data_IF_500056609837
#
_entry.id   IF_500056609837
#
_cell.length_a   1.000
_cell.length_b   1.000
_cell.length_c   1.000
_cell.angle_alpha   90.00
_cell.angle_beta   90.00
_cell.angle_gamma   90.00
#
_symmetry.space_group_name_H-M   'P 1'
#
loop_
_entity.id
_entity.type
_entity.pdbx_description
1 polymer ?
#
# COMPACT_ATOMS: atom_id res chain seq x y z
N UNK A 1 22.73 64.25 7.18
CA UNK A 1 23.68 62.76 7.15
C UNK A 1 22.65 61.85 7.54
N UNK A 2 21.52 61.83 8.02
CA UNK A 2 21.35 60.60 8.34
C UNK A 2 19.99 59.69 7.84
N UNK A 3 19.75 60.35 6.31
CA UNK A 3 19.05 59.50 5.51
C UNK A 3 19.86 58.14 5.18
N UNK A 4 21.51 58.57 4.86
CA UNK A 4 22.39 57.18 4.24
C UNK A 4 22.45 56.11 5.52
N UNK A 5 22.25 56.53 6.56
CA UNK A 5 21.97 55.12 7.74
C UNK A 5 20.89 54.68 7.66
N UNK A 6 20.19 55.39 7.18
CA UNK A 6 18.46 54.00 7.13
C UNK A 6 18.59 53.32 6.14
N UNK A 7 19.15 53.54 5.24
CA UNK A 7 19.38 52.97 3.70
C UNK A 7 20.25 51.94 3.93
N UNK A 8 21.19 51.99 4.52
CA UNK A 8 22.22 50.73 5.06
C UNK A 8 21.33 49.59 5.90
N UNK A 9 20.91 50.03 6.96
CA UNK A 9 20.15 49.46 7.76
C UNK A 9 18.68 48.38 6.70
N UNK A 10 18.53 48.84 6.12
CA UNK A 10 17.23 48.51 5.40
C UNK A 10 17.84 47.52 4.17
N UNK A 11 18.58 47.73 4.06
CA UNK A 11 19.88 46.83 2.51
C UNK A 11 20.28 45.48 3.99
N UNK A 12 20.76 46.03 4.69
CA UNK A 12 21.01 44.72 6.06
C UNK A 12 20.31 43.70 6.42
N UNK A 13 19.01 44.25 6.65
CA UNK A 13 17.89 43.06 7.11
C UNK A 13 17.29 42.73 5.45
N UNK A 14 17.22 42.64 4.37
CA UNK A 14 16.82 42.26 3.58
C UNK A 14 17.58 40.62 3.18
N UNK A 15 18.77 40.87 3.32
CA UNK A 15 20.20 40.00 3.22
C UNK A 15 19.53 38.83 3.77
N UNK A 16 19.08 38.71 5.18
CA UNK A 16 18.96 38.17 6.30
C UNK A 16 17.49 36.48 5.72
N UNK A 17 17.01 37.65 4.70
CA UNK A 17 15.78 36.64 4.30
C UNK A 17 15.86 35.44 3.24
N UNK A 18 16.94 35.44 2.58
CA UNK A 18 17.38 34.62 1.75
C UNK A 18 17.30 33.46 2.47
N UNK A 19 16.49 32.70 3.28
CA UNK A 19 16.55 31.33 4.08
C UNK A 19 15.79 30.54 3.28
N UNK A 20 16.15 30.11 1.68
CA UNK A 20 15.18 29.03 0.98
C UNK A 20 15.47 27.85 1.39
N UNK A 21 14.84 27.70 2.18
CA UNK A 21 15.36 26.16 2.76
C UNK A 21 15.11 24.61 2.09
N UNK A 22 16.14 24.31 1.23
CA UNK A 22 15.92 23.82 0.69
C UNK A 22 14.95 22.69 0.64
N UNK A 23 13.83 22.02 0.61
CA UNK A 23 13.28 21.08 1.20
C UNK A 23 14.01 19.85 0.12
N UNK A 24 14.82 19.11 0.99
CA UNK A 24 15.83 18.31 0.85
C UNK A 24 14.78 17.41 -0.17
N UNK A 25 14.66 16.75 -1.32
CA UNK A 25 14.35 15.43 -2.42
C UNK A 25 14.47 14.84 -1.26
N UNK A 26 12.64 13.95 -1.08
CA UNK A 26 12.81 12.60 -0.47
C UNK A 26 14.24 11.50 -0.73
N UNK A 27 14.59 11.19 0.30
CA UNK A 27 15.79 10.30 -0.24
C UNK A 27 15.26 9.01 -0.72
N UNK A 28 16.39 8.71 -2.15
CA UNK A 28 15.43 7.52 -3.61
C UNK A 28 15.72 6.06 -1.62
N UNK A 29 14.71 5.66 -1.97
CA UNK A 29 14.22 4.23 -1.41
C UNK A 29 15.30 3.35 -1.64
N UNK A 30 15.87 2.53 -0.95
CA UNK A 30 17.21 1.72 -1.54
C UNK A 30 16.07 0.58 -2.14
N UNK A 31 16.30 0.13 -3.55
CA UNK A 31 15.45 -0.62 -4.07
C UNK A 31 15.71 -1.85 -4.10
N UNK A 32 16.53 -2.01 -3.23
CA UNK A 32 17.26 -3.50 -3.08
C UNK A 32 16.62 -4.11 -1.34
N UNK A 33 15.80 -2.93 -1.21
CA UNK A 33 15.14 -3.47 0.11
C UNK A 33 13.37 -3.21 0.09
N UNK A 34 13.27 -3.31 -1.51
CA UNK A 34 11.86 -3.27 -1.99
C UNK A 34 11.66 -4.78 -2.19
N UNK A 35 10.62 -5.35 -2.25
CA UNK A 35 9.74 -6.07 -2.22
C UNK A 35 8.73 -5.41 -3.42
N UNK A 36 7.85 -6.24 -4.02
CA UNK A 36 6.54 -5.72 -4.86
C UNK A 36 5.49 -6.83 -5.15
N UNK A 37 4.53 -6.72 -5.62
CA UNK A 37 3.46 -7.34 -6.16
C UNK A 37 3.82 -7.90 -7.35
N UNK A 38 4.21 -9.09 -8.26
CA UNK A 38 3.83 -9.04 -9.60
C UNK A 38 2.30 -9.74 -9.77
N UNK A 39 1.34 -10.47 -9.04
CA UNK A 39 -0.07 -11.73 -9.25
C UNK A 39 -0.86 -11.23 -8.00
N UNK A 40 -2.07 -11.30 -7.88
CA UNK A 40 -2.68 -11.69 -7.27
C UNK A 40 -4.01 -12.11 -7.58
N UNK A 41 -4.17 -13.46 -7.41
CA UNK A 41 -5.62 -13.69 -7.83
C UNK A 41 -6.37 -13.83 -6.42
N UNK A 42 -7.98 -14.46 -6.31
CA UNK A 42 -8.83 -14.82 -5.18
C UNK A 42 -9.84 -15.51 -6.13
N UNK A 43 -9.84 -17.03 -5.61
CA UNK A 43 -11.11 -18.06 -5.70
C UNK A 43 -11.94 -18.10 -4.89
N UNK A 44 -13.36 -18.05 -5.16
CA UNK A 44 -14.39 -18.17 -3.87
C UNK A 44 -14.43 -19.71 -4.09
N UNK A 45 -14.13 -20.48 -2.74
CA UNK A 45 -14.30 -21.65 -2.17
C UNK A 45 -15.47 -21.38 -0.78
N UNK A 46 -16.65 -22.31 -1.23
CA UNK A 46 -17.58 -22.30 -0.40
C UNK A 46 -17.68 -20.79 -0.21
N UNK A 47 -17.96 -20.29 1.03
CA UNK A 47 -18.06 -19.21 2.12
C UNK A 47 -16.86 -18.34 2.28
N UNK A 48 -15.84 -18.67 1.63
CA UNK A 48 -14.38 -18.47 1.69
C UNK A 48 -13.48 -18.12 0.44
N UNK A 49 -12.82 -16.96 0.53
CA UNK A 49 -11.90 -16.84 -0.30
C UNK A 49 -10.34 -17.51 -0.31
N UNK A 50 -9.63 -18.02 -1.11
CA UNK A 50 -8.71 -18.47 -1.28
C UNK A 50 -8.04 -17.71 -2.55
N UNK A 51 -6.70 -17.09 -1.82
CA UNK A 51 -5.95 -16.17 -2.32
C UNK A 51 -4.38 -17.25 -2.74
N UNK A 52 -4.21 -16.81 -4.13
CA UNK A 52 -2.94 -16.55 -4.23
C UNK A 52 -1.64 -15.26 -4.34
N UNK A 53 -1.04 -15.28 -4.24
CA UNK A 53 -0.35 -13.99 -4.50
C UNK A 53 1.10 -14.40 -4.72
N UNK A 54 1.76 -13.39 -5.49
CA UNK A 54 3.08 -13.72 -6.26
C UNK A 54 3.76 -12.39 -5.88
N UNK A 55 5.03 -12.63 -5.36
CA UNK A 55 6.39 -11.35 -4.75
C UNK A 55 7.67 -11.28 -5.61
N UNK A 56 8.00 -10.35 -5.72
CA UNK A 56 9.31 -10.51 -6.57
C UNK A 56 10.47 -9.21 -5.26
N UNK A 57 11.84 -9.31 -5.26
CA UNK A 57 12.33 -8.18 -4.66
C UNK A 57 13.23 -9.03 -3.38
N UNK A 58 13.32 -7.91 -2.14
CA UNK A 58 13.68 -8.31 -0.94
C UNK A 58 12.69 -9.16 0.21
N UNK A 59 12.33 -10.71 -0.34
CA UNK A 59 11.19 -10.68 0.70
C UNK A 59 11.37 -11.06 2.02
N UNK A 60 12.90 -10.84 2.25
CA UNK A 60 13.60 -11.22 3.94
C UNK A 60 12.53 -9.31 4.95
N UNK A 61 12.67 -8.56 3.88
CA UNK A 61 11.93 -7.24 4.20
C UNK A 61 9.63 -7.36 4.51
N UNK A 62 9.61 -8.37 3.97
CA UNK A 62 8.13 -8.62 4.38
C UNK A 62 7.95 -8.53 5.62
N UNK A 63 7.44 -7.29 6.16
CA UNK A 63 7.20 -7.87 7.66
C UNK A 63 5.66 -8.44 7.89
N UNK A 64 4.59 -8.49 6.80
CA UNK A 64 3.15 -8.65 7.11
C UNK A 64 2.12 -8.46 5.69
N UNK A 65 1.08 -9.41 5.79
CA UNK A 65 0.43 -8.97 4.54
C UNK A 65 -0.90 -8.66 5.24
N UNK A 66 -1.72 -7.66 4.75
CA UNK A 66 -2.51 -7.17 5.07
C UNK A 66 -4.11 -7.95 3.76
N UNK A 67 -5.28 -8.38 4.19
CA UNK A 67 -6.44 -8.38 3.33
C UNK A 67 -7.36 -7.54 3.46
N UNK A 68 -7.64 -6.54 2.63
CA UNK A 68 -8.35 -5.42 2.92
C UNK A 68 -9.61 -5.83 1.76
N UNK A 69 -10.74 -6.29 2.52
CA UNK A 69 -12.33 -6.36 1.93
C UNK A 69 -12.96 -5.27 1.95
N UNK A 70 -14.01 -4.63 0.70
CA UNK A 70 -15.32 -4.08 0.68
C UNK A 70 -15.90 -5.44 0.09
N UNK A 71 -17.56 -5.40 1.24
CA UNK A 71 -18.27 -6.34 0.56
C UNK A 71 -19.01 -5.31 -0.77
N UNK A 72 -19.67 -6.15 -1.81
CA UNK A 72 -20.05 -5.60 -2.93
C UNK A 72 -21.46 -6.71 -3.65
N UNK A 73 -22.26 -5.62 -4.08
CA UNK A 73 -23.08 -6.16 -5.06
C UNK A 73 -22.91 -6.86 -6.13
N UNK A 74 -23.65 -8.19 -6.79
CA UNK A 74 -22.97 -8.45 -8.45
C UNK A 74 -24.03 -7.31 -9.13
N UNK A 75 -24.22 -6.59 -9.18
CA UNK A 75 -25.05 -5.58 -9.70
C UNK A 75 -24.05 -4.79 -10.54
N UNK A 76 -24.45 -3.21 -10.80
CA UNK A 76 -23.66 -2.16 -10.99
C UNK A 76 -22.98 -1.57 -10.29
N UNK A 77 -21.76 -2.03 -9.64
CA UNK A 77 -20.22 -1.49 -8.85
C UNK A 77 -20.66 0.22 -9.83
N UNK A 78 -20.67 0.95 -8.96
CA UNK A 78 -20.29 2.50 -9.28
C UNK A 78 -18.52 2.64 -9.91
N UNK A 79 -18.43 2.41 -11.21
CA UNK A 79 -16.96 2.28 -11.54
C UNK A 79 -15.80 3.07 -11.05
N UNK A 80 -16.55 3.92 -10.94
CA UNK A 80 -15.49 5.52 -10.01
C UNK A 80 -15.24 5.28 -8.79
N UNK A 81 -16.33 4.37 -7.70
CA UNK A 81 -16.23 4.16 -6.47
C UNK A 81 -14.41 4.25 -5.81
N UNK A 82 -14.13 4.67 -4.49
CA UNK A 82 -13.07 4.70 -4.04
C UNK A 82 -13.34 3.01 -3.40
N UNK A 83 -11.98 2.68 -3.25
CA UNK A 83 -12.28 1.20 -2.34
C UNK A 83 -12.28 1.67 -1.13
N UNK A 84 -13.22 1.05 -0.39
CA UNK A 84 -13.88 1.41 1.37
C UNK A 84 -13.57 0.21 1.50
N UNK A 85 -12.67 -0.47 2.10
CA UNK A 85 -11.90 -1.92 3.03
C UNK A 85 -12.82 -1.57 4.00
N UNK A 86 -14.08 -2.42 4.60
CA UNK A 86 -15.12 -2.77 5.65
C UNK A 86 -14.57 -3.50 6.29
N UNK A 87 -13.23 -4.78 5.95
CA UNK A 87 -12.77 -5.52 6.96
C UNK A 87 -11.35 -5.94 6.15
N UNK A 88 -10.21 -5.60 7.92
CA UNK A 88 -8.79 -6.11 7.15
C UNK A 88 -8.75 -7.16 7.88
N UNK A 89 -7.90 -8.13 7.54
CA UNK A 89 -7.05 -9.32 8.08
C UNK A 89 -5.55 -9.55 8.06
N UNK A 90 -4.85 -8.87 8.76
CA UNK A 90 -3.87 -9.45 9.04
C UNK A 90 -2.87 -10.88 8.84
N UNK A 91 -2.02 -10.90 8.30
CA UNK A 91 -1.32 -12.86 8.09
C UNK A 91 0.02 -12.01 8.08
N UNK A 92 0.34 -13.28 9.00
CA UNK A 92 1.71 -13.57 9.48
C UNK A 92 2.23 -13.83 7.98
N UNK A 93 3.62 -13.89 7.72
CA UNK A 93 4.82 -14.24 6.86
C UNK A 93 5.05 -15.89 6.83
N UNK A 94 4.48 -16.74 7.83
CA UNK A 94 4.77 -18.01 7.64
C UNK A 94 4.24 -18.72 7.00
N UNK A 95 2.75 -18.44 6.01
CA UNK A 95 2.41 -18.88 4.44
C UNK A 95 3.64 -18.26 3.61
N UNK A 96 4.30 -17.69 3.36
CA UNK A 96 5.67 -17.10 2.89
C UNK A 96 6.17 -17.98 2.15
N UNK A 97 5.96 -18.75 0.80
CA UNK A 97 6.90 -19.51 -0.01
C UNK A 97 7.79 -18.78 -0.74
N UNK A 98 9.13 -18.96 -0.66
CA UNK A 98 10.44 -18.09 -0.81
C UNK A 98 11.60 -18.68 -2.04
N UNK A 99 11.46 -18.54 -3.04
CA UNK A 99 12.59 -19.11 -4.13
C UNK A 99 13.24 -18.45 -4.65
N UNK A 100 14.57 -17.89 -4.13
CA UNK A 100 15.51 -16.42 -4.62
C UNK A 100 14.93 -15.76 -4.28
N UNK A 101 14.79 -14.99 -5.20
CA UNK A 101 13.91 -13.46 -5.42
C UNK A 101 12.49 -13.59 -5.01
N UNK A 102 12.15 -14.71 -5.60
CA UNK A 102 10.67 -15.21 -5.85
C UNK A 102 9.39 -15.20 -4.69
N UNK A 103 8.81 -14.81 -4.29
CA UNK A 103 7.95 -15.19 -3.08
C UNK A 103 6.07 -15.77 -3.42
N UNK A 104 5.91 -16.55 -3.09
CA UNK A 104 4.41 -16.88 -2.98
C UNK A 104 3.22 -17.16 -1.96
N UNK A 105 2.41 -16.33 -1.56
CA UNK A 105 1.84 -16.71 -0.29
C UNK A 105 0.42 -17.23 -1.05
N UNK A 106 -0.28 -18.05 -0.01
CA UNK A 106 -1.40 -18.93 -0.23
C UNK A 106 -2.26 -18.37 1.28
N UNK A 107 -3.39 -17.59 1.12
CA UNK A 107 -4.23 -17.24 2.02
C UNK A 107 -5.21 -17.96 2.13
N UNK A 108 -6.69 -18.14 2.82
CA UNK A 108 -7.31 -18.38 2.52
C UNK A 108 -8.13 -17.68 4.28
N UNK A 109 -9.62 -17.10 3.67
CA UNK A 109 -10.02 -16.02 4.60
C UNK A 109 -11.63 -16.41 4.06
N UNK A 110 -12.45 -16.23 5.57
CA UNK A 110 -13.67 -16.38 5.24
C UNK A 110 -14.26 -15.10 6.13
N UNK A 111 -14.80 -14.25 5.13
CA UNK A 111 -15.45 -12.70 5.31
C UNK A 111 -16.43 -12.59 6.81
N UNK A 112 -16.32 -11.37 7.37
CA UNK A 112 -17.35 -11.74 8.31
C UNK A 112 -19.01 -11.15 8.23
N UNK A 113 -18.69 -10.50 7.00
CA UNK A 113 -20.09 -10.07 6.70
C UNK A 113 -20.51 -10.60 5.21
N UNK A 114 -21.19 -11.27 4.74
CA UNK A 114 -21.93 -12.00 3.76
C UNK A 114 -22.33 -11.28 2.63
N UNK A 115 -21.57 -11.27 2.13
CA UNK A 115 -22.26 -10.54 0.00
C UNK A 115 -21.90 -11.12 -1.00
N UNK A 116 -22.84 -10.83 -2.27
CA UNK A 116 -22.73 -12.13 -3.56
C UNK A 116 -21.36 -11.92 -3.61
N UNK A 117 -20.42 -10.93 -3.55
CA UNK A 117 -18.97 -10.37 -4.39
C UNK A 117 -18.32 -9.40 -3.19
N UNK A 118 -16.73 -9.44 -3.12
CA UNK A 118 -15.84 -8.65 -2.39
C UNK A 118 -14.87 -8.05 -3.56
N UNK A 119 -14.94 -6.52 -3.60
CA UNK A 119 -13.86 -6.08 -4.09
C UNK A 119 -12.71 -6.48 -2.96
N UNK A 120 -11.71 -6.25 -3.22
CA UNK A 120 -10.47 -6.51 -2.09
C UNK A 120 -9.06 -6.18 -2.86
N UNK A 121 -8.05 -6.30 -1.97
CA UNK A 121 -6.51 -5.99 -2.48
C UNK A 121 -5.72 -6.71 -1.56
N UNK A 122 -4.12 -6.95 -1.59
CA UNK A 122 -3.42 -7.08 -0.24
C UNK A 122 -2.60 -5.88 -0.62
N UNK A 123 -2.18 -6.14 0.65
CA UNK A 123 -1.23 -4.70 1.50
C UNK A 123 0.08 -5.28 2.05
N UNK A 124 0.93 -5.38 1.34
CA UNK A 124 2.60 -5.94 1.75
C UNK A 124 3.00 -4.71 2.61
N UNK A 125 3.52 -4.95 4.01
CA UNK A 125 3.99 -4.09 4.72
C UNK A 125 5.37 -4.44 4.85
N UNK A 126 6.27 -3.15 4.46
CA UNK A 126 7.45 -3.29 5.01
C UNK A 126 8.10 -3.39 6.88
N UNK A 127 9.64 -4.12 7.06
CA UNK A 127 10.28 -4.40 8.19
C UNK A 127 10.32 -2.76 8.30
N UNK A 128 10.77 -1.70 7.47
CA UNK A 128 10.86 -0.57 7.52
C UNK A 128 9.82 0.53 7.26
N UNK A 129 9.50 1.02 8.52
CA UNK A 129 8.19 1.57 8.10
C UNK A 129 8.29 2.75 7.43
N UNK A 130 9.00 4.06 6.57
CA UNK A 130 9.55 4.61 5.95
C UNK A 130 9.15 4.33 4.44
N UNK A 131 9.14 2.53 4.49
CA UNK A 131 8.62 2.65 2.78
C UNK A 131 6.91 2.14 2.47
N UNK A 132 6.95 2.86 1.51
CA UNK A 132 5.63 2.61 1.24
C UNK A 132 4.55 1.27 0.93
N UNK A 133 3.63 1.26 1.70
CA UNK A 133 2.51 -0.38 1.19
C UNK A 133 2.51 -0.28 -0.45
N UNK A 134 3.22 -1.76 -0.20
CA UNK A 134 2.72 -2.00 -1.55
C UNK A 134 1.19 -3.07 -1.65
N UNK A 135 0.69 -2.61 -2.91
CA UNK A 135 -0.53 -2.48 -3.11
C UNK A 135 -0.64 -3.67 -4.04
N UNK A 136 -1.43 -4.74 -4.11
CA UNK A 136 -2.09 -5.30 -5.75
C UNK A 136 -3.45 -4.11 -6.24
N UNK A 137 -3.55 -4.53 -7.21
CA UNK A 137 -4.86 -3.97 -8.01
C UNK A 137 -6.39 -4.50 -6.96
N UNK A 138 -6.67 -3.57 -7.02
CA UNK A 138 -8.47 -3.98 -6.55
C UNK A 138 -9.35 -4.74 -7.67
N UNK A 139 -9.61 -6.38 -7.06
CA UNK A 139 -10.09 -7.18 -7.95
C UNK A 139 -11.14 -7.06 -7.39
N UNK A 140 -12.22 -8.11 -8.15
CA UNK A 140 -13.31 -8.30 -7.80
C UNK A 140 -13.53 -10.03 -7.90
N UNK A 141 -13.78 -10.53 -6.72
CA UNK A 141 -14.55 -11.97 -6.81
C UNK A 141 -15.48 -12.30 -6.41
N UNK A 142 -16.88 -12.73 -7.39
CA UNK A 142 -18.22 -13.59 -6.43
C UNK A 142 -18.14 -14.77 -6.46
N UNK A 143 -19.12 -14.76 -5.07
CA UNK A 143 -19.25 -15.58 -4.25
C UNK A 143 -20.34 -16.62 -4.99
N UNK A 144 -19.78 -18.57 -4.10
CA UNK A 144 -20.85 -19.14 -5.36
C UNK A 144 -22.36 -18.63 -4.29
N UNK A 145 -23.44 -18.64 -4.78
CA UNK A 145 -24.67 -18.35 -4.13
C UNK A 145 -25.30 -19.91 -3.51
N UNK A 146 -25.46 -19.40 -2.03
CA UNK A 146 -25.79 -20.39 -1.10
C UNK A 146 -26.90 -21.38 -1.83
#
# INVERSE_FOLDING_TARGET
>A
MKIAHSLILLALLSALALGCGKKALPQPQDEREMFRWTGAKATAKSDCLSIDAQLVGNLRNVAGVVLELEAADTGEQCANCPFLPVERKEFAIDNLSAQGKSGRITLDYCPTVEAPAYRWRLVGRNVYRTFPYQLTQVQTVVMPRK
#
